data_IF_325049228903
#
_entry.id   IF_325049228903
#
_cell.length_a   1.000
_cell.length_b   1.000
_cell.length_c   1.000
_cell.angle_alpha   90.00
_cell.angle_beta   90.00
_cell.angle_gamma   90.00
#
_symmetry.space_group_name_H-M   'P 1'
#
loop_
_entity.id
_entity.type
_entity.pdbx_description
1 polymer ?
2 non-polymer ?
3 water ?
#
# COMPACT_ATOMS: atom_id res chain seq x y z
N UNK A 1 2.61 10.68 25.42
CA UNK A 1 2.79 9.65 24.37
C UNK A 1 1.98 8.40 24.72
N UNK A 2 1.62 7.61 23.69
CA UNK A 2 0.90 6.33 23.83
C UNK A 2 1.93 5.19 23.89
N UNK A 3 1.78 4.33 24.95
CA UNK A 3 2.92 3.44 25.15
C UNK A 3 3.10 2.42 24.01
N UNK A 4 1.98 1.90 23.48
CA UNK A 4 1.97 0.90 22.38
C UNK A 4 1.08 1.38 21.25
N UNK A 5 1.53 2.37 20.44
CA UNK A 5 0.70 2.97 19.38
C UNK A 5 0.48 1.95 18.27
N UNK A 6 -0.77 1.80 17.81
CA UNK A 6 -1.22 0.67 16.96
C UNK A 6 -1.16 1.05 15.46
N UNK A 7 -0.76 2.29 15.16
CA UNK A 7 -0.50 2.78 13.79
C UNK A 7 0.39 4.02 13.88
N UNK A 8 0.73 4.63 12.75
CA UNK A 8 1.55 5.85 12.67
C UNK A 8 0.80 7.12 13.12
N UNK A 9 -0.53 7.11 13.25
CA UNK A 9 -1.24 8.30 13.82
C UNK A 9 -1.00 8.34 15.34
N UNK A 10 -1.31 7.27 16.07
CA UNK A 10 -1.03 7.12 17.53
C UNK A 10 0.47 7.37 17.84
N UNK A 11 1.36 7.13 16.87
CA UNK A 11 2.82 7.14 17.08
C UNK A 11 3.35 8.56 16.87
N UNK A 12 2.65 9.31 16.02
CA UNK A 12 2.96 10.69 15.64
C UNK A 12 2.56 11.60 16.80
N UNK A 13 1.24 11.63 17.09
CA UNK A 13 0.59 12.56 18.06
C UNK A 13 1.36 12.51 19.39
N UNK A 14 2.12 11.43 19.63
CA UNK A 14 3.16 11.34 20.69
C UNK A 14 4.15 12.51 20.55
N UNK A 15 4.06 13.26 19.44
CA UNK A 15 4.91 14.43 19.14
C UNK A 15 5.79 14.19 17.93
N UNK A 16 6.21 12.94 17.70
CA UNK A 16 7.25 12.52 16.71
C UNK A 16 6.79 12.88 15.28
N UNK A 17 7.38 13.93 14.69
CA UNK A 17 6.90 14.56 13.43
C UNK A 17 7.88 14.31 12.28
N UNK A 18 8.93 13.49 12.49
CA UNK A 18 9.90 13.08 11.43
C UNK A 18 9.41 11.78 10.77
N UNK A 19 9.34 11.75 9.46
CA UNK A 19 9.12 10.50 8.69
C UNK A 19 10.33 9.58 8.92
N UNK A 20 10.08 8.28 9.04
CA UNK A 20 11.13 7.27 9.27
C UNK A 20 10.57 6.03 9.92
N UNK A 21 11.45 5.18 10.44
CA UNK A 21 11.09 3.89 11.07
C UNK A 21 10.55 4.14 12.46
N UNK A 22 9.44 3.48 12.78
CA UNK A 22 8.76 3.52 14.09
C UNK A 22 8.23 2.13 14.43
N UNK A 23 8.05 1.86 15.73
CA UNK A 23 7.46 0.60 16.21
C UNK A 23 5.97 0.83 16.44
N UNK A 24 5.13 0.02 15.81
CA UNK A 24 3.68 -0.03 16.17
C UNK A 24 3.39 -1.40 16.76
N UNK A 25 2.21 -1.53 17.37
CA UNK A 25 1.77 -2.69 18.17
C UNK A 25 0.33 -3.01 17.79
N UNK A 26 0.12 -4.11 17.06
CA UNK A 26 -1.19 -4.46 16.48
C UNK A 26 -2.15 -4.78 17.63
N UNK A 27 -3.33 -4.20 17.58
CA UNK A 27 -4.34 -4.20 18.68
C UNK A 27 -3.78 -3.53 19.94
N UNK A 28 -2.74 -2.71 19.85
CA UNK A 28 -2.09 -2.11 21.05
C UNK A 28 -1.42 -3.14 21.95
N UNK A 29 -1.19 -4.36 21.44
CA UNK A 29 -0.58 -5.52 22.14
C UNK A 29 0.95 -5.41 22.06
N UNK A 30 1.61 -5.22 23.20
CA UNK A 30 3.10 -5.15 23.27
C UNK A 30 3.75 -6.42 22.69
N UNK A 31 3.02 -7.52 22.55
CA UNK A 31 3.55 -8.78 21.98
C UNK A 31 3.40 -8.83 20.44
N UNK A 32 2.80 -7.80 19.81
CA UNK A 32 2.56 -7.77 18.34
C UNK A 32 3.25 -6.53 17.76
N UNK A 33 4.51 -6.33 18.14
CA UNK A 33 5.39 -5.22 17.72
C UNK A 33 5.70 -5.35 16.24
N UNK A 34 5.54 -4.26 15.49
CA UNK A 34 5.81 -4.21 14.04
C UNK A 34 6.62 -2.97 13.74
N UNK A 35 7.72 -3.13 13.00
CA UNK A 35 8.47 -1.99 12.43
C UNK A 35 7.74 -1.57 11.14
N UNK A 36 7.44 -0.29 11.05
CA UNK A 36 6.79 0.34 9.87
C UNK A 36 7.59 1.61 9.56
N UNK A 37 7.57 2.02 8.28
CA UNK A 37 7.93 3.41 7.87
C UNK A 37 6.68 4.26 7.97
N UNK A 38 6.73 5.30 8.81
CA UNK A 38 5.68 6.33 8.94
C UNK A 38 6.04 7.50 8.04
N UNK A 39 5.15 7.83 7.10
CA UNK A 39 5.24 9.11 6.35
C UNK A 39 4.45 10.13 7.17
N UNK A 40 5.18 11.00 7.86
CA UNK A 40 4.61 11.97 8.83
C UNK A 40 4.43 13.36 8.18
N UNK A 41 4.65 13.52 6.86
CA UNK A 41 4.65 14.84 6.17
C UNK A 41 3.47 14.94 5.20
N UNK A 42 3.26 13.96 4.32
CA UNK A 42 2.15 13.93 3.31
C UNK A 42 0.79 14.13 4.00
N UNK A 43 0.06 15.17 3.57
CA UNK A 43 -1.28 15.55 4.05
C UNK A 43 -1.41 15.36 5.57
N UNK A 44 -0.52 15.97 6.34
CA UNK A 44 -0.63 16.00 7.81
C UNK A 44 -0.10 14.75 8.49
N UNK A 45 0.46 13.81 7.73
CA UNK A 45 1.27 12.67 8.24
C UNK A 45 0.45 11.57 8.87
N UNK A 46 1.08 10.76 9.74
CA UNK A 46 0.45 9.66 10.50
C UNK A 46 0.15 8.45 9.63
N UNK A 47 0.81 8.34 8.48
CA UNK A 47 0.59 7.22 7.53
C UNK A 47 1.58 6.09 7.78
N UNK A 48 1.09 4.85 7.85
CA UNK A 48 1.91 3.62 7.68
C UNK A 48 2.11 3.46 6.18
N UNK A 49 3.34 3.56 5.68
CA UNK A 49 3.65 3.19 4.27
C UNK A 49 3.72 1.66 4.18
N UNK A 50 3.01 1.06 3.22
CA UNK A 50 2.92 -0.41 3.08
C UNK A 50 3.52 -0.85 1.72
N UNK A 51 3.67 0.07 0.76
CA UNK A 51 4.40 -0.14 -0.52
C UNK A 51 5.27 1.09 -0.81
N UNK A 52 6.52 0.87 -1.22
CA UNK A 52 7.34 1.91 -1.86
C UNK A 52 8.06 1.29 -3.07
N UNK A 53 7.90 1.95 -4.21
CA UNK A 53 8.70 1.76 -5.45
C UNK A 53 9.48 3.05 -5.71
N UNK A 54 10.75 2.95 -6.08
CA UNK A 54 11.56 4.18 -6.35
C UNK A 54 12.82 3.97 -7.20
N UNK A 55 13.25 2.73 -7.48
CA UNK A 55 14.51 2.51 -8.26
C UNK A 55 14.58 1.10 -8.86
N UNK A 56 13.67 0.18 -8.52
CA UNK A 56 13.68 -1.17 -9.08
C UNK A 56 14.81 -2.06 -8.56
N UNK A 57 15.41 -1.76 -7.41
CA UNK A 57 16.50 -2.62 -6.88
C UNK A 57 15.88 -3.89 -6.29
N UNK A 58 14.63 -3.85 -5.81
CA UNK A 58 13.98 -5.00 -5.12
C UNK A 58 13.14 -5.77 -6.14
N UNK A 59 13.04 -7.09 -5.99
CA UNK A 59 12.20 -7.96 -6.86
C UNK A 59 10.80 -8.03 -6.24
N UNK A 60 9.75 -7.67 -6.98
CA UNK A 60 8.36 -7.73 -6.47
C UNK A 60 7.62 -8.94 -7.04
N UNK A 61 8.26 -9.70 -7.93
CA UNK A 61 7.64 -10.94 -8.47
C UNK A 61 7.92 -12.05 -7.45
N UNK A 62 7.19 -12.05 -6.33
CA UNK A 62 7.45 -12.93 -5.17
C UNK A 62 6.19 -13.75 -4.90
N UNK A 63 6.27 -14.78 -4.06
CA UNK A 63 5.21 -15.81 -3.93
C UNK A 63 4.19 -15.40 -2.84
N UNK A 64 3.15 -16.20 -2.68
CA UNK A 64 2.05 -15.93 -1.72
C UNK A 64 2.66 -15.69 -0.34
N UNK A 65 3.48 -16.62 0.15
CA UNK A 65 4.08 -16.54 1.51
C UNK A 65 4.83 -15.19 1.64
N UNK A 66 5.54 -14.73 0.60
CA UNK A 66 6.29 -13.45 0.63
C UNK A 66 5.31 -12.25 0.70
N UNK A 67 4.19 -12.29 -0.04
CA UNK A 67 3.16 -11.20 -0.03
C UNK A 67 2.41 -11.24 1.30
N UNK A 68 2.20 -12.41 1.91
CA UNK A 68 1.50 -12.50 3.23
C UNK A 68 2.36 -11.92 4.35
N UNK A 69 3.67 -12.17 4.32
CA UNK A 69 4.60 -11.86 5.44
C UNK A 69 5.22 -10.47 5.28
N UNK A 70 5.56 -10.10 4.03
CA UNK A 70 6.24 -8.83 3.69
C UNK A 70 7.67 -9.06 3.26
N UNK A 71 8.31 -8.08 2.62
CA UNK A 71 9.70 -8.22 2.11
C UNK A 71 10.27 -6.86 1.77
N UNK A 72 11.59 -6.83 1.61
CA UNK A 72 12.38 -5.65 1.25
C UNK A 72 12.80 -4.81 2.45
N UNK A 73 13.05 -3.54 2.18
CA UNK A 73 13.77 -2.60 3.06
C UNK A 73 12.83 -1.43 3.26
N UNK A 74 12.41 -1.21 4.51
CA UNK A 74 11.36 -0.23 4.88
C UNK A 74 11.85 1.18 4.57
N UNK A 75 13.16 1.38 4.47
CA UNK A 75 13.78 2.69 4.14
C UNK A 75 13.81 2.89 2.62
N UNK A 76 13.67 1.81 1.84
CA UNK A 76 13.76 1.82 0.36
C UNK A 76 12.51 1.15 -0.21
N UNK A 77 12.67 0.13 -1.06
CA UNK A 77 11.54 -0.60 -1.70
C UNK A 77 11.12 -1.80 -0.86
N UNK A 78 9.84 -1.88 -0.55
CA UNK A 78 9.31 -2.95 0.32
C UNK A 78 7.82 -3.09 0.11
N UNK A 79 7.35 -4.19 0.66
CA UNK A 79 5.94 -4.59 0.81
C UNK A 79 5.74 -5.03 2.27
N UNK A 80 4.82 -4.40 3.00
CA UNK A 80 4.67 -4.57 4.48
C UNK A 80 4.11 -5.96 4.79
N UNK A 81 3.30 -6.52 3.89
CA UNK A 81 2.74 -7.88 4.01
C UNK A 81 1.26 -7.85 4.28
N UNK A 82 0.51 -8.82 3.77
CA UNK A 82 -0.99 -8.78 3.79
C UNK A 82 -1.49 -9.07 5.21
N UNK A 83 -0.86 -9.99 5.94
CA UNK A 83 -1.30 -10.36 7.31
C UNK A 83 -1.22 -9.09 8.17
N UNK A 84 -0.14 -8.34 7.99
CA UNK A 84 0.01 -7.03 8.66
C UNK A 84 -1.16 -6.13 8.27
N UNK A 85 -1.43 -5.97 6.99
CA UNK A 85 -2.48 -5.03 6.49
C UNK A 85 -3.85 -5.45 7.04
N UNK A 86 -4.12 -6.76 7.06
CA UNK A 86 -5.37 -7.32 7.64
C UNK A 86 -5.53 -6.88 9.10
N UNK A 87 -4.51 -7.14 9.92
CA UNK A 87 -4.51 -6.86 11.37
C UNK A 87 -4.61 -5.34 11.59
N UNK A 88 -3.91 -4.53 10.80
CA UNK A 88 -3.97 -3.05 10.98
C UNK A 88 -5.40 -2.57 10.69
N UNK A 89 -5.92 -2.92 9.50
CA UNK A 89 -7.23 -2.41 9.04
C UNK A 89 -8.36 -3.00 9.90
N UNK A 90 -8.10 -4.04 10.71
CA UNK A 90 -9.11 -4.62 11.64
C UNK A 90 -9.28 -3.72 12.88
N UNK A 91 -8.30 -2.85 13.17
CA UNK A 91 -8.25 -2.03 14.43
C UNK A 91 -9.30 -0.90 14.38
N UNK A 92 -9.77 -0.52 13.19
CA UNK A 92 -10.76 0.56 13.00
C UNK A 92 -10.95 0.89 11.53
N UNK A 93 -11.55 2.03 11.21
CA UNK A 93 -11.76 2.44 9.80
C UNK A 93 -10.50 3.17 9.34
N UNK A 94 -9.83 2.62 8.35
CA UNK A 94 -8.60 3.21 7.79
C UNK A 94 -8.94 3.84 6.43
N UNK A 95 -8.15 4.85 6.05
CA UNK A 95 -8.19 5.44 4.71
C UNK A 95 -6.88 5.04 4.02
N UNK A 96 -6.98 4.79 2.71
CA UNK A 96 -5.81 4.54 1.82
C UNK A 96 -5.40 5.84 1.15
N UNK A 97 -4.09 6.10 1.07
CA UNK A 97 -3.55 7.17 0.19
C UNK A 97 -2.49 6.51 -0.69
N UNK A 98 -2.50 6.90 -1.96
CA UNK A 98 -1.45 6.54 -2.94
C UNK A 98 -0.80 7.82 -3.45
N UNK A 99 0.53 7.88 -3.35
CA UNK A 99 1.34 9.02 -3.85
C UNK A 99 2.16 8.49 -5.02
N UNK A 100 2.12 9.20 -6.15
CA UNK A 100 2.79 8.82 -7.42
C UNK A 100 3.64 10.02 -7.83
N UNK A 101 4.80 9.77 -8.41
CA UNK A 101 5.69 10.81 -8.98
C UNK A 101 6.39 10.14 -10.16
N UNK A 102 6.34 10.79 -11.31
CA UNK A 102 7.04 10.25 -12.50
C UNK A 102 7.55 11.42 -13.33
N UNK A 103 8.86 11.45 -13.59
CA UNK A 103 9.52 12.54 -14.36
C UNK A 103 8.92 13.88 -13.91
N UNK A 104 8.81 14.07 -12.59
CA UNK A 104 8.53 15.38 -11.98
C UNK A 104 7.06 15.64 -11.73
N UNK A 105 6.17 14.94 -12.44
CA UNK A 105 4.71 15.10 -12.20
C UNK A 105 4.33 14.34 -10.95
N UNK A 106 3.38 14.84 -10.18
CA UNK A 106 2.82 14.12 -9.02
C UNK A 106 1.31 13.95 -9.20
N UNK A 107 0.77 12.89 -8.63
CA UNK A 107 -0.68 12.61 -8.49
C UNK A 107 -0.91 11.86 -7.18
N UNK A 108 -2.12 11.90 -6.65
CA UNK A 108 -2.47 11.12 -5.45
C UNK A 108 -3.89 10.62 -5.62
N UNK A 109 -4.21 9.63 -4.80
CA UNK A 109 -5.57 9.08 -4.62
C UNK A 109 -5.76 8.77 -3.14
N UNK A 110 -6.91 9.19 -2.61
CA UNK A 110 -7.34 8.83 -1.24
C UNK A 110 -8.66 8.07 -1.36
N UNK A 111 -8.76 6.96 -0.63
CA UNK A 111 -9.99 6.15 -0.43
C UNK A 111 -10.34 6.21 1.04
N UNK A 112 -11.49 6.85 1.35
CA UNK A 112 -12.00 7.06 2.73
C UNK A 112 -12.07 5.76 3.52
N UNK A 113 -12.37 4.65 2.84
CA UNK A 113 -12.59 3.32 3.47
C UNK A 113 -11.64 2.35 2.78
N UNK A 114 -10.77 1.72 3.56
CA UNK A 114 -9.76 0.77 3.07
C UNK A 114 -9.61 -0.34 4.12
N UNK A 115 -9.72 -1.59 3.68
CA UNK A 115 -9.46 -2.75 4.55
C UNK A 115 -8.99 -3.89 3.66
N UNK A 116 -8.27 -4.82 4.27
CA UNK A 116 -7.74 -6.07 3.68
C UNK A 116 -8.27 -7.24 4.52
N UNK A 117 -9.00 -8.18 3.89
CA UNK A 117 -9.55 -9.37 4.58
C UNK A 117 -8.44 -10.26 5.15
N UNK A 118 -8.83 -11.27 5.95
CA UNK A 118 -7.87 -12.28 6.49
C UNK A 118 -7.59 -13.32 5.41
N UNK A 119 -6.70 -14.26 5.74
CA UNK A 119 -6.17 -15.29 4.82
C UNK A 119 -7.35 -16.09 4.24
N UNK A 120 -8.41 -16.25 5.02
CA UNK A 120 -9.64 -16.99 4.64
C UNK A 120 -10.36 -16.27 3.50
N UNK A 121 -10.13 -14.96 3.31
CA UNK A 121 -10.74 -14.12 2.23
C UNK A 121 -9.73 -13.98 1.09
N UNK A 122 -8.60 -14.65 1.19
CA UNK A 122 -7.42 -14.42 0.33
C UNK A 122 -7.10 -12.91 0.37
N UNK A 123 -7.26 -12.31 1.55
CA UNK A 123 -6.93 -10.88 1.85
C UNK A 123 -7.71 -9.96 0.91
N UNK A 124 -9.03 -10.17 0.85
CA UNK A 124 -10.02 -9.37 0.08
C UNK A 124 -9.72 -7.87 0.21
N UNK A 125 -9.58 -7.18 -0.92
CA UNK A 125 -9.43 -5.70 -0.90
C UNK A 125 -10.80 -5.07 -0.74
N UNK A 126 -10.91 -4.06 0.13
CA UNK A 126 -12.06 -3.12 0.16
C UNK A 126 -11.50 -1.69 0.04
N UNK A 127 -11.90 -0.99 -1.01
CA UNK A 127 -11.59 0.46 -1.25
C UNK A 127 -12.88 1.15 -1.69
N UNK A 128 -13.37 2.11 -0.89
CA UNK A 128 -14.55 2.96 -1.21
C UNK A 128 -14.14 4.41 -0.98
N UNK A 129 -14.85 5.37 -1.60
CA UNK A 129 -14.79 6.79 -1.21
C UNK A 129 -13.61 7.54 -1.83
N UNK A 130 -13.52 7.56 -3.16
CA UNK A 130 -12.34 8.08 -3.89
C UNK A 130 -12.34 9.61 -3.89
N UNK A 131 -11.17 10.20 -3.70
CA UNK A 131 -10.87 11.57 -4.15
C UNK A 131 -9.42 11.63 -4.59
N UNK A 132 -9.10 12.58 -5.46
CA UNK A 132 -7.72 12.91 -5.80
C UNK A 132 -7.55 13.27 -7.25
N UNK A 133 -6.31 13.17 -7.72
CA UNK A 133 -5.88 13.68 -9.04
C UNK A 133 -5.35 12.55 -9.94
N UNK A 134 -5.16 11.32 -9.42
CA UNK A 134 -4.55 10.23 -10.22
C UNK A 134 -5.62 9.51 -11.07
N UNK A 135 -6.89 9.65 -10.71
CA UNK A 135 -8.01 8.89 -11.32
C UNK A 135 -8.35 7.65 -10.52
N UNK A 136 -9.62 7.29 -10.49
CA UNK A 136 -10.09 6.22 -9.60
C UNK A 136 -9.75 4.88 -10.26
N UNK A 137 -8.49 4.44 -10.13
CA UNK A 137 -8.03 3.19 -10.77
C UNK A 137 -8.24 1.97 -9.83
N UNK A 138 -8.45 2.18 -8.54
CA UNK A 138 -8.66 1.05 -7.56
C UNK A 138 -10.12 0.57 -7.59
N UNK A 139 -11.09 1.39 -8.02
CA UNK A 139 -12.52 1.01 -8.00
C UNK A 139 -12.66 -0.31 -8.75
N UNK A 140 -11.91 -0.48 -9.84
CA UNK A 140 -11.90 -1.72 -10.67
C UNK A 140 -11.57 -2.94 -9.80
N UNK A 141 -10.72 -2.73 -8.80
CA UNK A 141 -10.13 -3.81 -7.96
C UNK A 141 -10.96 -4.05 -6.69
N UNK A 142 -12.00 -3.27 -6.43
CA UNK A 142 -12.75 -3.37 -5.16
C UNK A 142 -13.34 -4.77 -5.05
N UNK A 143 -13.12 -5.43 -3.93
CA UNK A 143 -13.72 -6.73 -3.59
C UNK A 143 -12.86 -7.88 -4.08
N UNK A 144 -11.75 -7.61 -4.77
CA UNK A 144 -10.91 -8.70 -5.33
C UNK A 144 -10.04 -9.28 -4.22
N UNK A 145 -9.86 -10.59 -4.29
CA UNK A 145 -8.88 -11.33 -3.47
C UNK A 145 -7.48 -10.97 -3.99
N UNK A 146 -6.45 -11.22 -3.20
CA UNK A 146 -5.05 -11.03 -3.65
C UNK A 146 -4.65 -12.21 -4.54
N UNK A 147 -3.74 -11.99 -5.48
CA UNK A 147 -3.18 -13.05 -6.37
C UNK A 147 -1.68 -12.86 -6.48
N UNK A 148 -0.99 -13.99 -6.33
CA UNK A 148 0.43 -14.18 -6.68
C UNK A 148 0.46 -15.31 -7.71
N UNK A 149 1.59 -15.51 -8.36
CA UNK A 149 1.79 -16.57 -9.39
C UNK A 149 1.38 -17.94 -8.84
N UNK A 150 1.67 -18.22 -7.57
CA UNK A 150 1.44 -19.55 -6.96
C UNK A 150 0.06 -19.62 -6.27
N UNK A 151 -0.81 -18.62 -6.45
CA UNK A 151 -2.24 -18.72 -6.02
C UNK A 151 -3.07 -17.65 -6.72
N UNK A 159 -4.36 -16.48 -15.00
CA UNK A 159 -3.77 -15.96 -13.73
C UNK A 159 -2.87 -14.76 -14.09
N UNK A 160 -3.23 -13.58 -13.58
CA UNK A 160 -2.72 -12.24 -14.00
C UNK A 160 -1.30 -12.01 -13.48
N UNK A 161 -1.00 -12.51 -12.27
CA UNK A 161 0.34 -12.41 -11.61
C UNK A 161 1.40 -13.00 -12.54
N UNK A 162 1.15 -14.20 -13.03
CA UNK A 162 2.04 -14.89 -14.00
C UNK A 162 2.01 -14.16 -15.35
N UNK A 163 0.83 -13.85 -15.90
CA UNK A 163 0.68 -13.12 -17.18
C UNK A 163 1.49 -11.83 -17.16
N UNK A 164 1.43 -11.06 -16.07
CA UNK A 164 1.99 -9.67 -15.97
C UNK A 164 3.20 -9.58 -15.02
N UNK A 165 3.66 -10.66 -14.40
CA UNK A 165 4.96 -10.72 -13.66
C UNK A 165 4.92 -9.71 -12.49
N UNK A 166 3.89 -9.80 -11.66
CA UNK A 166 3.67 -8.89 -10.53
C UNK A 166 2.81 -9.56 -9.48
N UNK A 167 2.14 -8.80 -8.64
CA UNK A 167 1.20 -9.34 -7.65
C UNK A 167 0.26 -8.21 -7.26
N UNK A 168 -1.03 -8.51 -7.12
CA UNK A 168 -2.05 -7.49 -6.79
C UNK A 168 -3.37 -8.20 -6.48
N UNK A 169 -4.35 -7.40 -6.07
CA UNK A 169 -5.80 -7.74 -6.06
C UNK A 169 -6.31 -7.73 -7.52
N UNK A 170 -5.80 -8.66 -8.33
CA UNK A 170 -6.04 -8.73 -9.79
C UNK A 170 -7.51 -9.13 -10.05
N UNK A 171 -8.02 -8.69 -11.20
CA UNK A 171 -9.39 -9.00 -11.67
C UNK A 171 -9.26 -9.66 -13.05
N UNK A 172 -9.14 -8.87 -14.12
CA UNK A 172 -8.88 -9.41 -15.47
C UNK A 172 -8.46 -8.31 -16.43
N UNK A 173 -7.34 -7.63 -16.14
CA UNK A 173 -6.43 -8.03 -15.08
C UNK A 173 -6.19 -6.89 -14.09
N UNK A 174 -5.77 -5.72 -14.58
CA UNK A 174 -5.50 -4.53 -13.71
C UNK A 174 -5.68 -3.18 -14.41
N UNK A 175 -6.04 -2.19 -13.57
CA UNK A 175 -5.84 -0.74 -13.83
C UNK A 175 -4.77 -0.19 -12.89
N UNK A 176 -4.44 -0.92 -11.81
CA UNK A 176 -3.30 -0.63 -10.90
C UNK A 176 -2.37 -1.86 -10.81
N UNK A 177 -1.06 -1.64 -10.98
CA UNK A 177 -0.03 -2.71 -10.98
C UNK A 177 1.23 -2.19 -10.26
N UNK A 178 1.07 -1.58 -9.09
CA UNK A 178 2.16 -0.85 -8.39
C UNK A 178 3.23 -1.83 -7.89
N UNK A 179 2.92 -3.13 -7.86
CA UNK A 179 3.96 -4.16 -7.53
C UNK A 179 4.42 -4.87 -8.82
N UNK A 180 4.42 -4.15 -9.94
CA UNK A 180 4.81 -4.68 -11.27
C UNK A 180 6.29 -4.53 -11.49
N UNK A 181 6.76 -4.89 -12.69
CA UNK A 181 8.19 -4.79 -13.08
C UNK A 181 8.60 -3.33 -13.23
N UNK A 182 9.65 -2.93 -12.52
CA UNK A 182 10.16 -1.53 -12.49
C UNK A 182 10.74 -1.11 -13.86
N UNK A 183 10.40 0.09 -14.31
CA UNK A 183 10.85 0.63 -15.61
C UNK A 183 10.48 -0.22 -16.82
N UNK A 184 9.45 -1.07 -16.71
CA UNK A 184 8.97 -1.89 -17.86
C UNK A 184 7.76 -1.20 -18.52
N UNK A 185 7.93 -0.63 -19.73
CA UNK A 185 6.88 0.13 -20.46
C UNK A 185 6.05 -0.80 -21.36
N UNK A 186 6.38 -2.09 -21.47
CA UNK A 186 5.55 -3.07 -22.22
C UNK A 186 4.15 -3.07 -21.60
N UNK A 187 3.11 -3.15 -22.43
CA UNK A 187 1.68 -3.03 -22.00
C UNK A 187 1.40 -3.90 -20.75
N UNK A 188 0.99 -3.26 -19.65
CA UNK A 188 0.45 -3.88 -18.40
C UNK A 188 1.54 -4.58 -17.55
N UNK A 189 2.82 -4.42 -17.90
CA UNK A 189 3.99 -5.14 -17.30
C UNK A 189 4.65 -4.26 -16.24
N UNK A 190 4.53 -2.95 -16.36
CA UNK A 190 5.18 -1.96 -15.46
C UNK A 190 4.38 -1.59 -14.23
N UNK A 191 4.92 -0.61 -13.51
CA UNK A 191 4.30 0.01 -12.31
C UNK A 191 3.21 0.96 -12.80
N UNK A 192 1.98 0.48 -12.94
CA UNK A 192 0.96 1.21 -13.71
C UNK A 192 -0.12 1.74 -12.79
N UNK A 193 -0.61 2.93 -13.13
CA UNK A 193 -1.86 3.53 -12.61
C UNK A 193 -2.63 4.05 -13.83
N UNK A 194 -3.46 3.21 -14.41
CA UNK A 194 -3.95 3.37 -15.79
C UNK A 194 -4.55 4.77 -16.02
N UNK A 195 -5.33 5.28 -15.07
CA UNK A 195 -6.16 6.49 -15.28
C UNK A 195 -5.32 7.73 -15.03
N UNK A 196 -4.02 7.55 -14.76
CA UNK A 196 -3.02 8.64 -14.70
C UNK A 196 -2.06 8.56 -15.90
N UNK A 197 -1.43 7.40 -16.13
CA UNK A 197 -0.37 7.26 -17.18
C UNK A 197 -0.57 6.04 -18.07
N UNK A 198 -1.67 5.32 -17.96
CA UNK A 198 -1.99 4.24 -18.92
C UNK A 198 -1.20 2.97 -18.65
N UNK A 199 -1.15 2.06 -19.62
CA UNK A 199 -0.56 0.71 -19.44
C UNK A 199 0.83 0.62 -20.08
N UNK A 200 1.32 1.67 -20.75
CA UNK A 200 2.63 1.64 -21.47
C UNK A 200 3.58 2.66 -20.86
N UNK A 201 3.35 3.01 -19.60
CA UNK A 201 4.20 3.95 -18.84
C UNK A 201 4.43 3.40 -17.43
N UNK A 202 5.66 2.99 -17.13
CA UNK A 202 6.06 2.45 -15.81
C UNK A 202 6.41 3.62 -14.90
N UNK A 203 5.70 3.75 -13.79
CA UNK A 203 5.84 4.94 -12.87
C UNK A 203 7.13 4.79 -12.05
N UNK A 204 7.89 5.89 -11.92
CA UNK A 204 9.21 5.92 -11.23
C UNK A 204 9.06 5.79 -9.71
N UNK A 205 8.08 6.46 -9.12
CA UNK A 205 7.89 6.48 -7.65
C UNK A 205 6.42 6.24 -7.32
N UNK A 206 6.19 5.30 -6.39
CA UNK A 206 4.85 4.94 -5.87
C UNK A 206 4.94 4.58 -4.39
N UNK A 207 4.08 5.20 -3.58
CA UNK A 207 3.82 4.76 -2.19
C UNK A 207 2.32 4.51 -2.02
N UNK A 208 1.97 3.43 -1.33
CA UNK A 208 0.63 3.17 -0.72
C UNK A 208 0.80 3.22 0.80
N UNK A 209 -0.16 3.86 1.48
CA UNK A 209 -0.06 4.16 2.93
C UNK A 209 -1.46 4.20 3.53
N UNK A 210 -1.59 3.91 4.83
CA UNK A 210 -2.91 4.02 5.50
C UNK A 210 -2.81 4.68 6.86
N UNK A 211 -3.93 5.26 7.28
CA UNK A 211 -4.09 5.86 8.63
C UNK A 211 -5.58 5.83 8.92
N UNK A 212 -6.00 6.12 10.17
CA UNK A 212 -7.41 6.09 10.50
C UNK A 212 -8.14 7.12 9.63
N UNK A 213 -9.30 6.74 9.09
CA UNK A 213 -10.09 7.64 8.22
C UNK A 213 -10.48 8.89 9.03
N UNK A 214 -10.49 8.81 10.36
CA UNK A 214 -10.99 9.92 11.20
C UNK A 214 -9.84 10.86 11.59
N UNK A 215 -8.61 10.61 11.12
CA UNK A 215 -7.38 11.40 11.42
C UNK A 215 -7.57 12.85 10.98
N UNK A 216 -8.17 13.07 9.81
CA UNK A 216 -8.39 14.41 9.20
C UNK A 216 -8.98 15.39 10.24
N UNK A 217 -9.71 14.91 11.27
CA UNK A 217 -10.38 15.78 12.26
C UNK A 217 -10.35 15.19 13.67
N UNK A 218 -9.24 14.55 14.05
CA UNK A 218 -9.08 13.82 15.34
C UNK A 218 -8.69 14.78 16.47
X LIG B 1 10.66 -9.63 7.32
X LIG B 1 7.95 -6.46 6.14
X LIG B 1 8.57 -7.70 6.27
X LIG B 1 9.83 -7.91 5.73
X LIG B 1 10.50 -9.25 5.90
X LIG B 1 11.88 -10.47 7.42
X LIG B 1 12.83 -12.42 8.83
X LIG B 1 10.50 -6.89 5.05
X LIG B 1 9.92 -5.65 4.89
X LIG B 1 8.64 -5.45 5.46
X LIG B 1 11.97 -11.12 8.82
X LIG B 1 14.26 -11.93 9.08
X LIG B 1 14.06 -10.51 9.57
X LIG B 1 12.68 -10.21 9.59
X LIG B 1 8.09 -4.27 5.39
#
# INVERSE_FOLDING_TARGET
SMPFPKDCSQAMLNGDTTSGLYTIYLNGDKAQALEVFCDMTSDGGGWIVFLRRKNGRENFYQNWKAYAAGFGDRREEFWLGLDNLNKITAQGQYELRVDLRDHGETAFAVYDKFSVGDAKTRYKLKVEGYSGTAGDSMAYHNGRSFSTFDKDTDSAITNCALSYKGAFWYRNCHRVNLMGRYGDNNHSQGVNWFHWKGHEHSIQFAEMKLRPSNFRNLEG
AXS N1 C4 C5 C6 C7 C8 C10 C1 C2 C3 C9 C11 C12 O1 F1
#
